data_IF_234202324529
#
_entry.id   IF_234202324529
#
_cell.length_a   1.000
_cell.length_b   1.000
_cell.length_c   1.000
_cell.angle_alpha   90.00
_cell.angle_beta   90.00
_cell.angle_gamma   90.00
#
_symmetry.space_group_name_H-M   'P 1'
#
loop_
_entity.id
_entity.type
_entity.pdbx_description
1 polymer ?
#
# COMPACT_ATOMS: atom_id res chain seq x y z
N UNK A 1 -32.07 47.97 27.04
CA UNK A 1 -32.36 46.78 25.54
C UNK A 1 -31.49 47.14 24.47
N UNK A 2 -30.81 48.22 23.85
CA UNK A 2 -29.69 48.37 23.04
C UNK A 2 -28.65 47.21 23.80
N UNK A 3 -28.25 47.79 24.53
CA UNK A 3 -26.91 47.03 25.52
C UNK A 3 -26.81 45.27 25.82
N UNK A 4 -28.74 44.87 25.99
CA UNK A 4 -28.68 43.23 25.94
C UNK A 4 -28.47 42.75 24.99
N UNK A 5 -28.80 43.57 23.95
CA UNK A 5 -29.27 42.98 22.23
C UNK A 5 -27.75 42.61 21.57
N UNK A 6 -26.90 43.64 22.11
CA UNK A 6 -25.52 43.72 22.00
C UNK A 6 -24.74 42.39 22.48
N UNK A 7 -24.63 42.35 23.70
CA UNK A 7 -24.48 41.17 24.47
C UNK A 7 -24.93 39.89 23.80
N UNK A 8 -26.24 39.93 23.52
CA UNK A 8 -26.68 38.49 23.27
C UNK A 8 -26.07 38.18 21.83
N UNK A 9 -25.67 39.41 21.00
CA UNK A 9 -25.38 39.46 19.47
C UNK A 9 -23.65 38.69 19.68
N UNK A 10 -23.05 39.30 20.20
CA UNK A 10 -21.83 38.99 20.89
C UNK A 10 -21.38 37.33 21.53
N UNK A 11 -22.76 36.93 22.16
CA UNK A 11 -22.30 35.48 22.61
C UNK A 11 -22.90 34.54 21.78
N UNK A 12 -23.38 35.22 20.43
CA UNK A 12 -23.86 34.36 19.61
C UNK A 12 -22.61 33.95 18.34
N UNK A 13 -22.01 35.32 18.11
CA UNK A 13 -21.15 35.39 17.34
C UNK A 13 -19.86 34.44 18.18
N UNK A 14 -19.35 34.44 19.32
CA UNK A 14 -18.65 33.79 20.23
C UNK A 14 -18.73 32.47 20.21
N UNK A 15 -20.47 32.05 20.35
CA UNK A 15 -20.70 30.42 19.83
C UNK A 15 -20.13 29.97 18.87
N UNK A 16 -20.75 30.68 17.34
CA UNK A 16 -20.35 30.53 16.54
C UNK A 16 -18.71 29.87 15.97
N UNK A 17 -17.80 30.92 16.41
CA UNK A 17 -16.80 31.26 16.05
C UNK A 17 -16.31 29.67 16.91
N UNK A 18 -16.67 29.36 18.32
CA UNK A 18 -16.04 28.13 18.95
C UNK A 18 -16.86 26.91 18.17
N UNK A 19 -17.85 26.74 17.57
CA UNK A 19 -18.34 25.39 16.64
C UNK A 19 -17.13 25.78 15.67
N UNK A 20 -17.03 26.50 15.00
CA UNK A 20 -16.18 26.32 13.74
C UNK A 20 -15.23 25.87 13.40
N UNK A 21 -14.20 26.30 15.39
CA UNK A 21 -13.03 26.04 15.47
C UNK A 21 -13.02 24.67 16.11
N UNK A 22 -13.67 24.06 16.78
CA UNK A 22 -14.18 22.79 17.52
C UNK A 22 -14.25 21.53 15.86
N UNK A 23 -15.44 21.95 14.73
CA UNK A 23 -15.24 21.40 13.67
C UNK A 23 -13.93 21.05 12.68
N UNK A 24 -13.29 22.61 12.99
CA UNK A 24 -12.01 22.26 12.21
C UNK A 24 -10.38 21.21 12.82
N UNK A 25 -10.54 21.63 14.40
CA UNK A 25 -9.97 20.77 14.56
C UNK A 25 -10.11 19.48 14.89
N UNK A 26 -11.40 18.78 14.96
CA UNK A 26 -11.87 17.25 14.60
C UNK A 26 -11.62 17.39 13.13
N UNK A 27 -11.89 18.02 12.10
CA UNK A 27 -11.52 17.33 10.72
C UNK A 27 -9.93 17.26 10.74
N UNK A 28 -8.98 18.15 11.52
CA UNK A 28 -7.60 18.16 11.13
C UNK A 28 -7.22 16.80 12.16
N UNK A 29 -7.65 16.34 12.91
CA UNK A 29 -7.84 15.14 13.70
C UNK A 29 -7.75 13.72 13.18
N UNK A 30 -9.21 14.02 12.57
CA UNK A 30 -9.55 12.93 11.51
C UNK A 30 -8.69 12.67 10.65
N UNK A 31 -8.25 13.48 9.71
CA UNK A 31 -6.99 13.55 8.62
C UNK A 31 -6.09 12.65 9.15
N UNK A 32 -5.44 13.38 10.40
CA UNK A 32 -4.15 12.43 11.27
C UNK A 32 -4.19 11.58 11.41
N UNK A 33 -5.21 10.41 11.61
CA UNK A 33 -5.78 9.56 12.08
C UNK A 33 -5.60 8.70 11.18
N UNK A 34 -6.10 8.97 9.77
CA UNK A 34 -5.88 8.64 8.58
C UNK A 34 -5.05 8.20 7.86
N UNK A 35 -4.25 9.40 7.60
CA UNK A 35 -2.49 9.09 7.59
C UNK A 35 -1.90 8.63 8.37
N UNK A 36 -2.24 8.10 9.70
CA UNK A 36 -1.07 7.31 10.63
C UNK A 36 -1.90 5.77 10.18
N UNK A 37 -3.01 6.15 9.96
CA UNK A 37 -3.53 4.25 9.28
C UNK A 37 -2.90 3.61 7.85
N UNK A 38 -2.70 4.93 7.03
CA UNK A 38 -2.02 4.77 6.03
C UNK A 38 -0.49 4.99 5.90
N UNK A 39 0.31 5.00 6.72
CA UNK A 39 1.65 5.07 6.68
C UNK A 39 1.75 3.49 7.57
N UNK A 40 0.88 3.10 8.26
CA UNK A 40 1.49 1.85 9.08
C UNK A 40 0.99 0.86 7.95
N UNK A 41 -0.27 0.33 7.26
CA UNK A 41 -0.56 -0.30 6.24
C UNK A 41 0.41 -0.27 4.98
N UNK A 42 1.09 0.76 4.65
CA UNK A 42 1.93 1.03 3.39
C UNK A 42 3.35 0.33 4.29
N UNK A 43 3.64 0.62 5.78
CA UNK A 43 4.96 0.26 5.72
C UNK A 43 4.96 -1.28 5.54
N UNK A 44 3.87 -2.02 6.60
CA UNK A 44 3.00 -3.74 6.35
C UNK A 44 3.95 -3.87 4.55
N UNK A 45 3.17 -2.82 3.28
CA UNK A 45 3.07 -3.43 1.96
C UNK A 45 4.82 -3.58 2.29
N UNK A 46 5.45 -3.08 2.06
CA UNK A 46 6.90 -2.39 1.93
C UNK A 46 7.96 -3.56 2.48
N UNK A 47 7.60 -3.85 3.68
CA UNK A 47 8.24 -5.03 4.27
C UNK A 47 7.93 -6.64 3.73
N UNK A 48 6.29 -6.71 3.13
CA UNK A 48 6.28 -7.71 2.27
C UNK A 48 7.26 -7.15 0.76
N UNK A 49 7.30 -6.37 0.15
CA UNK A 49 7.71 -6.06 -1.23
C UNK A 49 9.36 -6.45 -0.74
N UNK A 50 9.68 -6.25 0.09
CA UNK A 50 11.22 -6.26 0.29
C UNK A 50 11.44 -7.55 0.85
N UNK A 51 11.08 -8.52 1.30
CA UNK A 51 10.98 -10.14 1.88
C UNK A 51 10.56 -10.90 -0.19
N UNK A 52 10.16 -10.54 -0.81
CA UNK A 52 9.96 -10.38 -2.07
C UNK A 52 11.01 -10.80 -2.58
N UNK A 53 11.29 -9.20 -2.92
CA UNK A 53 12.56 -8.82 -3.91
C UNK A 53 14.23 -9.52 -3.32
N UNK A 54 14.12 -9.43 -2.01
CA UNK A 54 15.32 -10.65 -1.68
C UNK A 54 15.07 -12.08 -1.75
N UNK A 55 14.05 -12.76 -1.88
CA UNK A 55 13.07 -14.24 -2.18
C UNK A 55 13.89 -14.03 -4.19
N UNK A 56 13.11 -13.39 -4.22
CA UNK A 56 13.42 -13.14 -5.94
C UNK A 56 14.91 -12.55 -6.46
N UNK A 57 15.44 -12.03 -5.83
CA UNK A 57 17.09 -11.87 -5.97
C UNK A 57 17.80 -13.64 -5.62
N UNK A 58 17.40 -13.92 -4.38
CA UNK A 58 18.11 -15.21 -4.17
C UNK A 58 17.88 -16.49 -5.34
N UNK A 59 16.64 -16.71 -6.07
CA UNK A 59 16.11 -17.52 -6.90
C UNK A 59 16.78 -16.60 -8.80
N UNK A 60 17.30 -15.98 -8.45
CA UNK A 60 18.03 -15.56 -9.56
C UNK A 60 19.38 -16.11 -9.99
N UNK A 61 20.04 -16.54 -9.18
CA UNK A 61 21.39 -17.00 -8.77
C UNK A 61 21.31 -18.32 -8.83
N UNK A 62 20.31 -19.00 -9.06
CA UNK A 62 19.84 -20.47 -8.65
C UNK A 62 20.30 -21.36 -10.30
N UNK A 63 20.88 -21.69 -10.76
CA UNK A 63 20.90 -22.36 -12.07
C UNK A 63 20.48 -24.03 -11.66
N UNK A 64 19.19 -24.75 -12.12
CA UNK A 64 19.16 -26.07 -11.64
C UNK A 64 20.24 -26.98 -12.20
N UNK A 65 20.47 -27.82 -11.61
CA UNK A 65 21.63 -29.03 -12.24
C UNK A 65 20.76 -30.17 -12.74
N UNK A 66 19.76 -30.31 -11.73
CA UNK A 66 19.49 -32.14 -12.25
C UNK A 66 17.77 -31.62 -12.55
N UNK A 67 16.91 -33.02 -12.62
CA UNK A 67 15.74 -32.59 -12.98
C UNK A 67 15.00 -32.55 -11.27
N UNK A 68 15.82 -33.06 -10.67
CA UNK A 68 15.15 -33.02 -9.17
C UNK A 68 15.09 -31.74 -8.54
N UNK A 69 16.23 -30.65 -9.32
CA UNK A 69 16.16 -29.42 -8.44
C UNK A 69 15.47 -28.32 -9.24
N UNK A 70 14.77 -29.06 -10.94
CA UNK A 70 14.15 -28.65 -11.38
C UNK A 70 12.22 -28.52 -11.08
N UNK A 71 12.14 -29.69 -10.27
CA UNK A 71 10.88 -30.41 -9.99
C UNK A 71 11.10 -29.61 -8.68
N UNK A 72 11.58 -29.21 -7.61
CA UNK A 72 12.30 -28.54 -6.43
C UNK A 72 11.75 -27.31 -6.75
N UNK A 73 12.09 -26.61 -7.92
CA UNK A 73 12.22 -24.81 -7.85
C UNK A 73 10.63 -24.53 -8.63
N UNK A 74 10.77 -25.61 -9.35
CA UNK A 74 8.89 -25.01 -9.63
C UNK A 74 7.61 -25.23 -8.43
N UNK A 75 8.18 -26.03 -7.41
CA UNK A 75 7.49 -26.37 -6.51
C UNK A 75 7.51 -25.10 -5.55
N UNK A 76 8.90 -24.95 -4.87
CA UNK A 76 9.08 -23.54 -4.80
C UNK A 76 8.05 -22.28 -5.28
N UNK A 77 7.90 -22.37 -6.20
CA UNK A 77 7.78 -20.88 -7.24
C UNK A 77 6.03 -21.23 -6.85
N UNK A 78 5.53 -22.19 -7.14
CA UNK A 78 4.17 -22.55 -6.94
C UNK A 78 3.91 -21.53 -5.45
N UNK A 79 4.54 -22.18 -4.55
CA UNK A 79 4.61 -21.61 -3.04
C UNK A 79 4.34 -20.34 -2.89
N UNK A 80 5.63 -19.40 -3.68
CA UNK A 80 5.49 -18.44 -3.47
C UNK A 80 4.76 -17.38 -4.12
N UNK A 81 4.08 -17.92 -5.60
CA UNK A 81 3.00 -17.95 -6.39
C UNK A 81 1.91 -17.49 -5.13
N UNK A 82 1.20 -18.40 -4.35
CA UNK A 82 0.34 -18.36 -3.75
C UNK A 82 0.15 -17.50 -2.36
N UNK A 83 1.79 -17.40 -2.07
CA UNK A 83 1.85 -16.39 -0.61
C UNK A 83 1.47 -15.12 -1.74
N UNK A 84 1.88 -14.88 -2.85
CA UNK A 84 1.96 -13.40 -3.80
C UNK A 84 0.53 -13.36 -3.64
N UNK A 85 -0.38 -14.29 -4.00
CA UNK A 85 -1.52 -13.84 -4.24
C UNK A 85 -2.40 -13.72 -2.96
N UNK A 86 -2.33 -14.58 -1.89
CA UNK A 86 -2.43 -13.84 -0.62
C UNK A 86 -1.92 -12.90 -0.07
N UNK A 87 -1.47 -12.23 -0.30
CA UNK A 87 -0.57 -10.67 -0.35
C UNK A 87 -1.35 -9.47 -1.18
N UNK A 88 -1.81 -10.17 -2.39
CA UNK A 88 -2.26 -9.06 -3.39
C UNK A 88 -3.74 -8.05 -2.94
N UNK A 89 -4.50 -8.62 -1.91
CA UNK A 89 -5.32 -7.65 -1.15
C UNK A 89 -5.06 -6.67 -0.02
N UNK A 90 -3.88 -7.01 0.67
CA UNK A 90 -3.21 -5.99 1.25
C UNK A 90 -2.61 -4.51 0.31
N UNK A 91 -1.96 -5.27 -0.69
CA UNK A 91 -1.51 -4.17 -1.60
C UNK A 91 -2.16 -3.29 -2.40
N UNK A 92 -3.25 -3.85 -2.54
CA UNK A 92 -4.71 -3.37 -3.15
C UNK A 92 -5.60 -2.63 -2.52
N UNK A 93 -5.22 -2.94 -0.95
CA UNK A 93 -6.02 -2.25 -0.27
C UNK A 93 -5.26 -0.82 0.47
N UNK A 94 -4.12 -0.82 0.32
CA UNK A 94 -3.56 0.48 0.41
C UNK A 94 -3.47 1.25 -1.05
N UNK A 95 -3.63 0.89 -2.01
CA UNK A 95 -3.91 1.32 -3.25
C UNK A 95 -4.74 2.22 -2.82
N UNK A 96 -6.04 1.18 -3.15
CA UNK A 96 -7.48 2.07 -2.90
C UNK A 96 -7.84 2.94 -1.36
N UNK A 97 -7.53 2.73 -0.71
CA UNK A 97 -7.01 3.78 0.48
C UNK A 97 -6.76 4.99 0.44
N UNK A 98 -5.45 5.06 -0.23
CA UNK A 98 -4.69 6.47 -0.84
C UNK A 98 -5.59 7.10 -2.01
N UNK A 99 -6.41 6.42 -2.47
CA UNK A 99 -7.29 7.03 -3.80
C UNK A 99 -8.24 7.47 -3.12
N UNK A 100 -8.75 6.45 -1.91
CA UNK A 100 -9.93 7.26 -1.20
C UNK A 100 -9.59 9.09 -0.37
N UNK A 101 -8.23 8.62 -0.06
CA UNK A 101 -8.05 9.87 0.89
C UNK A 101 -7.52 10.86 0.28
N UNK A 102 -7.36 10.95 -1.14
CA UNK A 102 -7.07 11.92 -2.28
C UNK A 102 -8.69 12.58 -2.61
N UNK A 103 -9.46 11.43 -2.70
CA UNK A 103 -10.45 11.94 -3.50
C UNK A 103 -11.34 12.46 -1.87
N UNK A 104 -11.72 12.58 -0.98
CA UNK A 104 -11.79 13.17 0.16
C UNK A 104 -11.00 14.38 0.77
N UNK A 105 -9.91 15.01 -0.46
CA UNK A 105 -8.81 16.32 -0.54
C UNK A 105 -8.27 16.12 0.62
N UNK A 106 -7.83 15.31 1.16
CA UNK A 106 -6.98 15.00 1.97
C UNK A 106 -5.48 15.93 1.96
N UNK A 107 -5.27 16.82 3.02
CA UNK A 107 -4.09 17.50 2.93
C UNK A 107 -2.81 16.90 2.25
N UNK A 108 -2.74 15.85 1.71
CA UNK A 108 -1.22 15.13 1.67
C UNK A 108 -1.41 14.21 1.03
N UNK A 109 -2.52 14.33 0.33
CA UNK A 109 -2.85 13.62 -0.70
C UNK A 109 -2.15 13.45 -2.11
N UNK A 110 -1.46 14.11 -2.73
CA UNK A 110 0.01 14.17 -3.47
C UNK A 110 0.52 13.10 -2.99
N UNK A 111 1.14 13.44 -1.77
CA UNK A 111 2.35 12.32 -1.07
C UNK A 111 2.22 10.84 -0.97
N UNK A 112 0.22 10.75 -0.64
CA UNK A 112 -0.02 9.11 -0.44
C UNK A 112 -0.50 8.48 -1.62
N UNK A 113 -0.94 9.50 -2.69
CA UNK A 113 -0.90 8.72 -4.04
C UNK A 113 0.83 8.21 -4.40
N UNK A 114 1.59 9.15 -4.10
CA UNK A 114 2.72 8.95 -4.58
C UNK A 114 3.27 7.84 -3.79
N UNK A 115 3.15 7.44 -2.94
CA UNK A 115 3.79 6.40 -2.03
C UNK A 115 3.33 5.22 -2.21
N UNK A 116 1.49 5.24 -2.38
CA UNK A 116 0.99 4.39 -2.86
C UNK A 116 1.21 3.67 -4.53
N UNK A 117 1.27 4.55 -5.39
CA UNK A 117 1.97 4.49 -6.76
C UNK A 117 3.54 3.37 -6.94
N UNK A 118 4.33 4.15 -6.10
CA UNK A 118 5.29 2.96 -5.53
C UNK A 118 5.42 2.05 -5.00
N UNK A 119 4.66 1.24 -4.79
CA UNK A 119 4.36 0.21 -3.90
C UNK A 119 3.58 -0.42 -4.95
N UNK A 120 2.58 -0.08 -5.44
CA UNK A 120 2.07 -0.22 -6.43
C UNK A 120 2.90 -1.23 -7.75
N UNK A 121 3.51 -0.36 -8.26
CA UNK A 121 5.08 -0.33 -9.52
C UNK A 121 5.53 -1.49 -9.22
N UNK A 122 6.34 -1.44 -7.79
CA UNK A 122 7.21 -2.67 -7.04
C UNK A 122 6.30 -4.24 -6.97
N UNK A 123 5.53 -3.78 -6.87
CA UNK A 123 4.26 -5.11 -6.91
C UNK A 123 4.14 -5.63 -8.28
N UNK A 124 3.74 -4.61 -9.18
CA UNK A 124 3.80 -4.89 -10.39
C UNK A 124 4.87 -5.46 -10.66
N UNK A 125 6.24 -4.98 -10.77
CA UNK A 125 7.56 -5.50 -11.03
C UNK A 125 7.80 -6.89 -10.79
N UNK A 126 7.65 -7.24 -9.19
CA UNK A 126 7.73 -8.27 -9.08
C UNK A 126 7.09 -9.33 -9.75
N UNK A 127 5.54 -9.23 -9.89
CA UNK A 127 4.76 -10.27 -10.26
C UNK A 127 5.32 -10.71 -11.95
N UNK A 128 5.47 -9.36 -12.36
CA UNK A 128 5.85 -9.77 -13.98
C UNK A 128 7.76 -10.56 -14.00
N UNK A 129 7.93 -10.30 -12.93
CA UNK A 129 9.34 -10.83 -12.67
C UNK A 129 9.10 -12.80 -12.54
N UNK A 130 8.29 -12.67 -11.43
CA UNK A 130 8.07 -14.07 -11.06
C UNK A 130 7.29 -15.29 -12.43
N UNK A 131 6.10 -14.31 -13.17
CA UNK A 131 5.44 -14.87 -14.12
C UNK A 131 7.13 -15.26 -15.17
N UNK A 132 7.63 -14.29 -15.25
CA UNK A 132 8.91 -14.26 -16.75
C UNK A 132 9.71 -15.77 -15.92
N UNK A 133 10.21 -16.04 -14.45
CA UNK A 133 10.88 -16.79 -14.13
C UNK A 133 10.30 -18.49 -13.99
N UNK A 134 9.19 -18.69 -14.23
CA UNK A 134 8.50 -19.65 -14.51
C UNK A 134 8.86 -20.68 -15.43
N UNK A 135 8.52 -19.17 -16.63
CA UNK A 135 9.18 -19.26 -18.33
C UNK A 135 10.24 -20.08 -18.57
N UNK A 136 11.09 -19.15 -17.87
CA UNK A 136 12.81 -19.92 -17.83
C UNK A 136 12.81 -21.23 -17.42
N UNK A 137 12.31 -22.09 -16.16
CA UNK A 137 12.38 -22.35 -15.68
C UNK A 137 12.06 -23.79 -16.68
N UNK A 138 10.84 -23.58 -17.18
CA UNK A 138 10.24 -24.78 -18.14
C UNK A 138 11.50 -24.34 -19.42
N UNK A 139 12.18 -23.54 -20.07
CA UNK A 139 12.46 -23.93 -20.93
C UNK A 139 14.06 -24.35 -20.56
N UNK A 140 14.40 -24.56 -19.21
CA UNK A 140 15.77 -25.42 -18.94
C UNK A 140 15.51 -26.46 -18.62
N UNK A 141 13.95 -26.81 -18.50
CA UNK A 141 13.54 -28.23 -18.41
C UNK A 141 13.66 -29.26 -19.62
N UNK A 142 13.06 -28.20 -20.60
CA UNK A 142 13.12 -28.95 -22.10
C UNK A 142 14.40 -29.16 -22.69
N UNK A 143 15.14 -28.07 -22.40
CA UNK A 143 16.47 -27.91 -23.04
C UNK A 143 17.61 -29.28 -22.50
N UNK A 144 17.00 -29.89 -21.35
CA UNK A 144 18.13 -30.65 -20.54
C UNK A 144 17.26 -32.21 -20.48
N UNK A 145 16.08 -32.30 -21.31
CA UNK A 145 15.48 -33.65 -22.05
C UNK A 145 16.04 -33.76 -24.20
#
# INVERSE_FOLDING_TARGET
YIFLRERLNALDDGWNELDQMWHQKKNMLTEAMQYQMFVRDSNQAEILLNHQEAYLAREREQQPRSLDDVEMLIKKHEDFVTTMSANEDKIQGVCSFAQRLCQENHYLGDRILSRASIINDRYAANRQFVDNFLILIVQHFVLMK
#
